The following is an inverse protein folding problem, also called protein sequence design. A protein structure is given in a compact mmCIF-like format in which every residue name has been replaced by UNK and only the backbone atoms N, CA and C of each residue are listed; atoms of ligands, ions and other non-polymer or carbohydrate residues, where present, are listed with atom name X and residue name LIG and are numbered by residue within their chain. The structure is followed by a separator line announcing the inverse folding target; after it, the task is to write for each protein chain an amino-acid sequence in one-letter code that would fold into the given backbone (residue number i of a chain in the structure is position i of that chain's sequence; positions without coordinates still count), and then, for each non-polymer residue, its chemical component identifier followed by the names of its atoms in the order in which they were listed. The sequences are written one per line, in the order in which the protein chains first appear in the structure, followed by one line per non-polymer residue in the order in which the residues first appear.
data_IF_773854785928
#
_entry.id   IF_773854785928
#
_cell.length_a   1.000
_cell.length_b   1.000
_cell.length_c   1.000
_cell.angle_alpha   90.00
_cell.angle_beta   90.00
_cell.angle_gamma   90.00
#
_symmetry.space_group_name_H-M   'P 1'
#
loop_
_entity.id
_entity.type
_entity.pdbx_description
1 polymer ?
#
# COMPACT_ATOMS: atom_id res chain seq x y z
N UNK A 1 -22.40 7.24 25.91
CA UNK A 1 -22.67 7.50 24.89
C UNK A 1 -23.36 6.42 24.59
N UNK A 2 -25.05 6.29 24.03
CA UNK A 2 -25.99 5.49 24.13
C UNK A 2 -25.71 5.10 22.68
N UNK A 3 -26.30 3.89 22.21
CA UNK A 3 -25.87 2.85 21.06
C UNK A 3 -27.29 2.66 20.89
N UNK A 4 -27.17 3.33 19.14
CA UNK A 4 -28.35 3.15 18.72
C UNK A 4 -27.94 2.10 17.35
N UNK A 5 -29.22 1.37 17.24
CA UNK A 5 -29.31 0.59 16.04
C UNK A 5 -29.53 0.92 14.72
N UNK A 6 -29.04 1.28 13.71
CA UNK A 6 -29.72 2.02 12.81
C UNK A 6 -29.39 0.58 11.24
N UNK A 7 -30.76 0.46 10.43
CA UNK A 7 -30.56 -0.65 9.38
C UNK A 7 -30.41 0.40 8.07
N UNK A 8 -29.66 0.08 7.04
CA UNK A 8 -30.12 0.41 5.73
C UNK A 8 -31.58 0.01 5.13
N UNK A 9 -31.44 0.89 4.05
CA UNK A 9 -32.63 0.56 3.28
C UNK A 9 -33.06 -0.40 2.46
N UNK A 10 -33.89 -1.52 2.51
CA UNK A 10 -34.25 -2.49 1.48
C UNK A 10 -33.70 -2.78 0.37
N UNK A 11 -33.37 -3.70 -0.14
CA UNK A 11 -32.89 -3.75 -1.74
C UNK A 11 -31.89 -2.56 -1.60
N UNK A 12 -30.93 -1.64 -0.91
CA UNK A 12 -29.45 -0.63 -1.23
C UNK A 12 -28.56 -1.36 -0.59
N UNK A 13 -27.68 -2.39 -1.30
CA UNK A 13 -26.82 -3.09 -0.87
C UNK A 13 -25.50 -2.31 -1.11
N UNK A 14 -25.48 -0.85 -1.46
CA UNK A 14 -24.65 -0.28 -1.66
C UNK A 14 -24.00 0.68 0.09
N UNK A 15 -25.22 0.99 0.45
CA UNK A 15 -25.30 2.14 1.77
C UNK A 15 -24.47 1.01 2.84
N UNK A 16 -24.45 -0.09 2.59
CA UNK A 16 -22.99 -0.76 3.49
C UNK A 16 -21.76 -1.42 3.02
N UNK A 17 -21.22 -0.61 1.91
CA UNK A 17 -20.80 -0.82 0.77
C UNK A 17 -18.67 -0.80 1.49
N UNK A 18 -18.86 -0.38 2.90
CA UNK A 18 -17.72 -0.31 3.77
C UNK A 18 -17.27 -1.88 4.26
N UNK A 19 -18.41 -2.15 4.74
CA UNK A 19 -18.48 -3.80 5.61
C UNK A 19 -18.29 -4.57 4.35
N UNK A 20 -19.07 -4.49 3.28
CA UNK A 20 -19.15 -5.38 2.03
C UNK A 20 -17.83 -5.59 1.67
N UNK A 21 -17.04 -4.65 1.54
CA UNK A 21 -15.96 -4.49 1.20
C UNK A 21 -14.80 -4.84 2.30
N UNK A 22 -14.79 -5.01 3.35
CA UNK A 22 -13.94 -5.18 4.55
C UNK A 22 -14.47 -6.96 4.79
N UNK A 23 -15.89 -7.43 4.58
CA UNK A 23 -15.76 -8.79 4.19
C UNK A 23 -15.50 -9.21 3.26
N UNK A 24 -15.22 -8.87 1.92
CA UNK A 24 -14.48 -9.78 0.88
C UNK A 24 -12.93 -9.14 1.30
N UNK A 25 -12.56 -8.77 1.67
CA UNK A 25 -11.02 -8.24 1.94
C UNK A 25 -10.65 -9.59 2.70
N UNK A 26 -11.86 -9.70 3.51
CA UNK A 26 -11.16 -10.89 5.12
C UNK A 26 -11.22 -12.33 4.14
N UNK A 27 -12.56 -12.26 3.65
CA UNK A 27 -12.43 -13.76 2.87
C UNK A 27 -11.47 -13.98 1.97
N UNK A 28 -10.94 -13.41 1.34
CA UNK A 28 -10.01 -13.53 0.25
C UNK A 28 -8.37 -13.94 0.74
N UNK A 29 -8.58 -13.10 1.96
CA UNK A 29 -7.51 -13.85 2.87
C UNK A 29 -7.30 -14.87 3.80
N UNK A 30 -8.59 -15.00 3.83
CA UNK A 30 -9.29 -16.52 4.28
C UNK A 30 -8.88 -17.15 3.25
N UNK A 31 -9.64 -17.42 1.82
CA UNK A 31 -8.83 -18.57 0.87
C UNK A 31 -7.45 -18.58 1.20
N UNK A 32 -6.95 -17.55 0.31
CA UNK A 32 -5.86 -17.03 0.44
C UNK A 32 -4.53 -18.41 1.46
N UNK A 33 -5.20 -18.28 2.85
CA UNK A 33 -4.43 -19.08 3.79
C UNK A 33 -5.12 -20.33 3.89
N UNK A 34 -6.43 -20.46 3.83
CA UNK A 34 -6.47 -22.02 3.64
C UNK A 34 -5.94 -22.97 2.52
N UNK A 35 -5.66 -22.02 0.95
CA UNK A 35 -4.92 -22.81 0.11
C UNK A 35 -3.78 -22.76 0.26
N UNK A 36 -3.13 -22.20 1.08
CA UNK A 36 -1.44 -22.30 1.80
C UNK A 36 -1.44 -23.90 2.39
N UNK A 37 -2.59 -24.16 3.39
CA UNK A 37 -2.76 -24.93 4.28
C UNK A 37 -3.01 -26.43 3.28
N UNK A 38 -3.41 -26.41 2.22
CA UNK A 38 -3.57 -27.70 1.36
C UNK A 38 -5.33 -28.10 2.24
N UNK A 39 -4.64 -29.58 2.32
CA UNK A 39 -5.65 -30.56 2.83
C UNK A 39 -5.83 -29.91 3.76
N UNK A 40 -5.14 -29.93 4.76
CA UNK A 40 -5.51 -30.11 6.58
C UNK A 40 -6.17 -28.55 6.29
N UNK A 41 -5.88 -27.72 5.16
CA UNK A 41 -7.11 -26.35 5.15
C UNK A 41 -8.41 -26.73 5.22
N UNK A 42 -8.39 -27.45 4.58
CA UNK A 42 -10.26 -28.24 4.05
C UNK A 42 -10.79 -28.57 5.56
N UNK A 43 -10.10 -29.30 6.03
CA UNK A 43 -10.41 -29.94 7.73
C UNK A 43 -10.87 -29.07 8.36
N UNK A 44 -9.33 -27.83 8.65
CA UNK A 44 -9.43 -26.81 9.38
C UNK A 44 -11.14 -25.48 9.10
N UNK A 45 -11.44 -25.93 7.89
CA UNK A 45 -12.88 -24.99 7.63
C UNK A 45 -13.74 -25.91 8.31
N UNK A 46 -13.89 -27.29 8.90
CA UNK A 46 -14.88 -28.17 9.30
C UNK A 46 -15.29 -27.86 10.61
N UNK A 47 -13.78 -27.67 11.37
CA UNK A 47 -13.60 -27.58 12.86
C UNK A 47 -13.76 -25.93 13.06
N UNK A 48 -14.60 -25.47 13.91
CA UNK A 48 -14.28 -24.04 14.29
C UNK A 48 -13.28 -23.45 14.88
N UNK A 49 -12.90 -24.22 15.98
CA UNK A 49 -11.51 -23.74 16.99
C UNK A 49 -10.46 -23.51 15.68
N UNK A 50 -10.05 -24.32 14.53
CA UNK A 50 -9.35 -24.43 13.06
C UNK A 50 -9.78 -22.98 12.62
N UNK A 51 -11.13 -22.96 12.12
CA UNK A 51 -11.53 -21.51 11.48
C UNK A 51 -11.15 -20.40 12.36
N UNK A 52 -11.58 -19.40 13.69
CA UNK A 52 -11.42 -19.17 14.31
C UNK A 52 -9.92 -18.86 14.47
N UNK A 53 -8.80 -19.99 14.17
CA UNK A 53 -7.39 -19.41 14.50
C UNK A 53 -6.72 -19.08 12.58
N UNK A 54 -7.74 -19.21 12.14
CA UNK A 54 -7.28 -18.61 10.81
C UNK A 54 -7.94 -17.35 10.38
N UNK A 55 -8.97 -17.10 10.90
CA UNK A 55 -9.80 -15.75 10.85
C UNK A 55 -8.54 -14.72 11.47
N UNK A 56 -8.32 -15.13 13.26
CA UNK A 56 -7.47 -14.55 13.87
C UNK A 56 -6.06 -13.75 13.31
N UNK A 57 -5.30 -15.09 12.94
CA UNK A 57 -4.32 -14.71 11.84
C UNK A 57 -4.58 -13.57 10.86
N UNK A 58 -5.99 -14.29 9.95
CA UNK A 58 -5.95 -12.90 8.81
C UNK A 58 -5.97 -11.35 9.73
N UNK A 59 -6.62 -11.25 10.46
CA UNK A 59 -6.97 -9.90 11.52
C UNK A 59 -6.06 -9.57 12.38
N UNK A 60 -4.29 -10.43 12.61
CA UNK A 60 -3.61 -9.74 12.91
C UNK A 60 -2.60 -9.31 12.35
N UNK A 61 -2.59 -10.15 11.25
CA UNK A 61 -2.08 -9.83 9.81
C UNK A 61 -2.06 -8.16 9.34
N UNK A 62 -3.59 -8.10 8.92
CA UNK A 62 -4.23 -6.83 8.86
C UNK A 62 -3.61 -5.35 9.51
N UNK A 63 -4.02 -5.87 10.92
CA UNK A 63 -3.47 -4.78 12.14
C UNK A 63 -2.22 -4.70 12.10
N UNK A 64 -1.60 -5.85 12.42
CA UNK A 64 -0.09 -5.41 13.12
C UNK A 64 1.30 -5.92 11.81
N UNK A 65 0.84 -5.71 10.98
CA UNK A 65 1.75 -6.42 9.81
C UNK A 65 1.57 -5.65 8.27
N UNK A 66 0.72 -5.51 7.64
CA UNK A 66 -0.01 -4.95 6.77
C UNK A 66 0.11 -3.30 6.67
N UNK A 67 1.18 -3.00 5.82
CA UNK A 67 1.25 -1.61 5.66
C UNK A 67 0.35 -1.03 4.80
N UNK A 68 -0.78 0.21 4.63
CA UNK A 68 -1.67 0.47 4.32
C UNK A 68 -1.27 1.72 3.23
N UNK A 69 -1.23 1.71 2.03
CA UNK A 69 -1.04 3.22 1.16
C UNK A 69 -2.08 4.37 1.44
N UNK A 70 -3.27 4.14 2.08
CA UNK A 70 -4.32 5.26 2.60
C UNK A 70 -3.27 5.93 4.06
N UNK A 71 -2.99 5.22 4.47
CA UNK A 71 -2.33 5.20 5.81
C UNK A 71 -0.76 5.83 5.73
N UNK A 72 -0.39 6.21 4.86
CA UNK A 72 1.02 6.58 4.62
C UNK A 72 1.82 5.30 4.64
N UNK A 73 1.50 3.92 4.28
CA UNK A 73 2.23 2.95 4.33
C UNK A 73 2.58 2.96 5.92
N UNK A 74 2.01 3.22 6.80
CA UNK A 74 1.59 2.68 8.23
C UNK A 74 0.74 1.78 8.84
N UNK A 75 1.36 0.89 9.22
CA UNK A 75 0.13 -0.52 9.75
C UNK A 75 -0.86 0.25 10.85
N UNK A 76 -2.00 -0.62 10.70
CA UNK A 76 -3.62 0.17 11.09
C UNK A 76 -3.01 0.00 12.83
N UNK A 77 -2.46 -0.57 13.31
CA UNK A 77 -1.92 -0.40 14.69
C UNK A 77 -1.02 0.71 14.89
N UNK A 78 -0.35 0.83 14.12
CA UNK A 78 0.42 2.27 14.47
C UNK A 78 -0.54 3.54 14.48
N UNK A 79 -1.45 3.45 13.57
CA UNK A 79 -1.82 4.70 13.30
C UNK A 79 -3.14 4.74 13.92
N UNK A 80 -4.31 3.83 14.83
CA UNK A 80 -5.20 4.06 15.46
C UNK A 80 -5.35 4.76 16.49
N UNK A 81 -3.52 3.22 17.35
CA UNK A 81 -3.19 3.05 18.88
C UNK A 81 -2.45 3.39 19.26
N UNK A 82 -1.25 4.42 17.98
CA UNK A 82 0.04 4.80 18.39
C UNK A 82 -0.22 5.86 17.67
N UNK A 83 1.32 6.36 17.77
CA UNK A 83 1.60 8.19 17.55
C UNK A 83 2.22 7.93 15.77
N UNK A 84 0.75 8.33 14.86
CA UNK A 84 1.28 8.52 13.50
C UNK A 84 2.30 9.37 13.16
N UNK A 85 2.06 10.23 13.75
CA UNK A 85 2.84 11.27 13.84
C UNK A 85 4.46 11.62 13.98
N UNK A 86 4.64 10.89 15.20
CA UNK A 86 6.17 10.62 15.61
C UNK A 86 7.01 9.95 14.23
N UNK A 87 6.12 8.88 14.37
CA UNK A 87 6.97 7.27 12.99
C UNK A 87 6.86 8.34 11.54
N UNK A 88 6.34 9.39 11.17
CA UNK A 88 6.17 9.66 9.47
C UNK A 88 7.38 11.15 10.24
N UNK A 89 7.26 11.68 11.04
CA UNK A 89 8.65 12.48 11.43
C UNK A 89 9.64 11.77 11.61
N UNK A 90 10.03 10.35 11.96
CA UNK A 90 10.98 9.87 11.88
C UNK A 90 11.30 9.29 10.76
N UNK A 91 10.43 8.79 9.81
CA UNK A 91 10.80 8.35 8.72
C UNK A 91 11.12 9.60 7.44
N UNK A 92 10.74 10.88 7.61
CA UNK A 92 11.29 12.09 6.79
C UNK A 92 12.62 12.17 7.17
N UNK A 93 12.62 12.38 8.65
CA UNK A 93 14.14 12.40 9.09
C UNK A 93 15.51 11.36 8.07
N UNK A 94 14.73 10.25 8.61
CA UNK A 94 15.91 9.12 7.49
C UNK A 94 16.19 9.68 6.63
N UNK A 95 14.85 9.93 5.61
CA UNK A 95 14.81 10.09 3.73
C UNK A 95 15.45 11.23 3.70
N UNK A 96 15.72 11.88 4.57
CA UNK A 96 16.09 13.70 4.07
C UNK A 96 17.74 13.38 4.55
N UNK A 97 18.01 12.78 5.39
CA UNK A 97 19.46 12.27 5.42
C UNK A 97 19.89 11.72 4.39
N UNK A 98 19.41 10.62 4.05
CA UNK A 98 19.87 9.15 2.87
C UNK A 98 20.02 10.52 1.87
N UNK A 99 18.88 11.50 1.33
CA UNK A 99 19.15 12.04 0.19
C UNK A 99 20.73 13.16 0.45
N UNK A 100 20.73 13.52 1.40
CA UNK A 100 21.81 14.35 1.76
C UNK A 100 23.18 13.43 1.81
N UNK A 101 22.87 11.94 2.30
CA UNK A 101 24.37 11.16 1.93
C UNK A 101 24.81 11.20 0.30
N UNK A 102 23.46 10.70 -0.14
CA UNK A 102 23.77 10.46 -1.87
C UNK A 102 23.64 11.50 -2.54
N UNK A 103 23.69 13.51 -2.26
CA UNK A 103 23.81 14.11 -2.97
C UNK A 103 25.72 14.38 -3.05
N UNK A 104 26.03 14.28 -1.28
CA UNK A 104 27.38 14.44 -1.32
C UNK A 104 28.32 13.63 -1.95
N UNK A 105 27.96 11.94 -2.05
CA UNK A 105 28.66 10.95 -3.32
C UNK A 105 28.95 11.51 -4.32
N UNK A 106 27.17 12.02 -4.73
CA UNK A 106 27.06 12.09 -6.21
C UNK A 106 28.05 13.50 -6.81
N UNK A 107 28.40 14.20 -5.84
CA UNK A 107 29.41 15.42 -5.98
C UNK A 107 30.81 14.79 -5.75
N UNK A 108 31.00 14.08 -5.22
CA UNK A 108 32.72 13.46 -5.03
C UNK A 108 32.87 12.61 -6.25
N UNK A 109 32.16 11.80 -6.78
CA UNK A 109 32.00 11.47 -8.14
C UNK A 109 31.89 12.69 -8.89
N UNK A 110 32.73 13.42 -9.35
CA UNK A 110 32.56 14.40 -9.95
C UNK A 110 32.07 13.83 -11.16
N UNK A 111 31.03 14.13 -11.46
CA UNK A 111 30.19 13.84 -12.70
C UNK A 111 31.47 14.37 -13.90
N UNK A 112 31.80 13.36 -14.74
CA UNK A 112 32.18 13.56 -15.69
C UNK A 112 31.59 14.10 -16.52
N UNK A 113 31.65 15.83 -16.93
CA UNK A 113 30.78 16.76 -17.76
C UNK A 113 30.13 15.58 -19.18
N UNK A 114 29.71 14.77 -19.36
CA UNK A 114 29.13 14.09 -20.92
C UNK A 114 29.17 16.05 -21.49
N UNK A 115 30.24 16.18 -22.85
CA UNK A 115 30.73 16.97 -22.93
C UNK A 115 28.88 17.24 -24.01
N UNK A 116 28.58 18.16 -23.80
CA UNK A 116 27.21 18.29 -24.64
C UNK A 116 28.34 18.77 -25.95
N UNK A 117 28.09 17.87 -27.07
CA UNK A 117 28.49 18.41 -28.39
C UNK A 117 28.09 19.33 -28.43
N UNK A 118 28.99 20.07 -29.39
CA UNK A 118 28.57 21.62 -29.27
C UNK A 118 27.57 21.46 -30.59
N UNK A 119 26.25 22.05 -30.53
CA UNK A 119 25.17 21.72 -31.23
C UNK A 119 25.58 21.91 -32.66
N UNK A 120 25.57 20.30 -33.28
CA UNK A 120 25.10 20.26 -34.81
C UNK A 120 23.91 20.51 -35.21
N UNK A 121 24.16 22.16 -35.90
CA UNK A 121 23.00 22.54 -36.03
C UNK A 121 22.62 21.42 -37.54
N UNK A 122 21.65 20.78 -36.70
CA UNK A 122 21.14 19.42 -37.58
C UNK A 122 20.12 20.40 -38.45
N UNK A 123 20.47 20.77 -39.85
CA UNK A 123 19.52 21.87 -40.59
C UNK A 123 18.70 20.27 -41.14
N UNK A 124 17.42 20.26 -40.74
CA UNK A 124 16.57 19.29 -41.00
C UNK A 124 16.09 19.96 -42.82
N UNK A 125 17.12 19.47 -43.75
CA UNK A 125 16.54 20.09 -45.13
C UNK A 125 15.25 19.04 -45.19
N UNK A 126 14.73 18.36 -44.68
CA UNK A 126 13.33 17.76 -45.15
C UNK A 126 12.15 17.93 -44.07
N UNK A 127 12.32 18.86 -43.63
CA UNK A 127 11.01 19.93 -43.00
C UNK A 127 10.09 20.31 -44.40
N UNK A 128 9.23 19.48 -44.87
CA UNK A 128 7.83 20.01 -45.64
C UNK A 128 7.29 21.25 -44.89
N UNK A 129 7.20 22.37 -45.59
CA UNK A 129 6.36 23.28 -44.92
C UNK A 129 4.82 22.56 -45.02
N UNK A 130 4.15 22.10 -44.45
CA UNK A 130 2.76 21.97 -44.51
C UNK A 130 2.18 23.65 -44.27
N UNK A 131 1.85 23.90 -45.66
CA UNK A 131 1.22 25.07 -45.65
C UNK A 131 -0.46 24.66 -44.90
N UNK A 132 -1.11 25.79 -43.94
CA UNK A 132 -1.97 25.85 -43.79
C UNK A 132 -3.30 25.93 -44.18
#
# INVERSE_FOLDING_TARGET
MDVGHHLIRPHTPTDNAEIERCNRTIGERIDDQLATLGDAGRDAAGDFAAARRVIDGVIDHYNHHRLHSSLNFLRPVDYYRGNPEALLAERLRKLTTARQLRKQENLRIRQRLLPYPAAETILNSERRLVSL
#
